data_IF_712369640600
#
_entry.id   IF_712369640600
#
_cell.length_a   1.000
_cell.length_b   1.000
_cell.length_c   1.000
_cell.angle_alpha   90.00
_cell.angle_beta   90.00
_cell.angle_gamma   90.00
#
_symmetry.space_group_name_H-M   'P 1'
#
loop_
_entity.id
_entity.type
_entity.pdbx_description
1 polymer ?
#
# COMPACT_ATOMS: atom_id res chain seq x y z
N UNK A 1 17.03 -0.33 -9.56
CA UNK A 1 18.21 -0.51 -7.95
C UNK A 1 17.13 -0.50 -7.34
N UNK A 2 17.28 -1.55 -6.60
CA UNK A 2 16.06 -1.40 -5.06
C UNK A 2 17.57 -0.69 -4.17
N UNK A 3 17.01 0.42 -3.76
CA UNK A 3 18.03 0.67 -2.53
C UNK A 3 17.59 -0.43 -1.45
N UNK A 4 18.35 -1.34 -0.60
CA UNK A 4 18.16 -2.26 -0.26
C UNK A 4 17.10 -1.26 1.30
N UNK A 5 16.08 -2.04 1.86
CA UNK A 5 15.65 -1.35 2.75
C UNK A 5 16.13 -1.12 4.11
N UNK A 6 16.57 -1.97 4.26
CA UNK A 6 17.77 -2.59 5.33
C UNK A 6 18.99 -1.39 5.43
N UNK A 7 19.64 -0.98 4.69
CA UNK A 7 20.42 -0.29 4.48
C UNK A 7 19.66 1.07 4.25
N UNK A 8 18.64 1.86 3.87
CA UNK A 8 18.11 3.11 4.30
C UNK A 8 17.75 3.06 6.09
N UNK A 9 17.53 1.92 6.06
CA UNK A 9 16.96 1.94 7.90
C UNK A 9 17.93 2.10 8.59
N UNK A 10 19.13 1.64 8.02
CA UNK A 10 19.99 1.18 8.93
C UNK A 10 21.13 2.40 9.12
N UNK A 11 20.78 3.43 7.71
CA UNK A 11 21.62 4.68 7.72
C UNK A 11 20.68 5.57 8.50
N UNK A 12 19.53 6.10 7.99
CA UNK A 12 18.30 7.00 8.86
C UNK A 12 17.85 7.05 10.14
N UNK A 13 18.43 6.01 10.69
CA UNK A 13 17.71 5.58 11.77
C UNK A 13 19.20 5.18 12.99
N UNK A 14 18.89 5.73 14.12
CA UNK A 14 19.20 4.63 15.14
C UNK A 14 19.02 3.83 16.23
N UNK A 15 17.67 4.20 15.79
CA UNK A 15 17.00 2.81 17.12
C UNK A 15 15.66 2.63 16.26
N UNK A 16 14.73 2.13 16.22
CA UNK A 16 13.57 2.13 15.70
C UNK A 16 12.53 2.99 15.73
N UNK A 17 12.44 3.82 14.10
CA UNK A 17 12.08 5.33 14.10
C UNK A 17 12.61 6.36 14.53
N UNK A 18 13.72 6.37 15.48
CA UNK A 18 14.74 7.50 15.43
C UNK A 18 15.40 7.90 14.56
N UNK A 19 15.16 9.08 13.04
CA UNK A 19 15.81 9.53 12.52
C UNK A 19 17.35 10.27 13.03
N UNK A 20 18.13 9.57 12.22
CA UNK A 20 19.83 10.74 12.42
C UNK A 20 20.02 11.87 12.16
N UNK A 21 20.23 12.68 12.65
CA UNK A 21 20.66 13.67 12.22
C UNK A 21 21.99 13.99 11.00
N UNK A 22 23.03 13.61 11.07
CA UNK A 22 23.84 13.29 10.22
C UNK A 22 23.71 11.86 9.39
N UNK A 23 24.27 11.87 8.79
CA UNK A 23 25.16 10.37 7.36
C UNK A 23 26.38 10.27 8.13
N UNK A 24 26.71 9.58 9.27
CA UNK A 24 27.78 9.37 9.70
C UNK A 24 28.21 7.83 9.01
N UNK A 25 27.45 7.57 8.14
CA UNK A 25 28.53 6.58 7.13
C UNK A 25 28.84 6.69 5.79
N UNK A 26 28.40 8.20 5.84
CA UNK A 26 28.28 8.38 3.75
C UNK A 26 27.49 8.13 2.41
N UNK A 27 26.81 8.01 3.20
CA UNK A 27 25.76 7.27 2.00
C UNK A 27 24.92 7.96 0.99
N UNK A 28 25.02 9.72 1.37
CA UNK A 28 24.37 10.28 0.98
C UNK A 28 23.44 10.00 0.82
N UNK A 29 22.35 9.50 2.16
CA UNK A 29 20.88 9.38 2.44
C UNK A 29 20.41 10.93 3.23
N UNK A 30 21.06 11.59 4.36
CA UNK A 30 20.76 12.83 5.07
C UNK A 30 21.81 13.55 3.72
N UNK A 31 21.01 15.21 3.97
CA UNK A 31 21.65 16.31 3.16
C UNK A 31 23.23 16.62 3.75
N UNK A 32 24.22 16.62 2.60
CA UNK A 32 25.26 17.21 3.15
C UNK A 32 25.16 18.52 3.86
N UNK A 33 25.22 18.82 5.36
CA UNK A 33 25.66 19.73 6.29
C UNK A 33 24.73 21.20 5.43
N UNK A 34 23.81 21.23 6.54
CA UNK A 34 23.32 22.83 6.60
C UNK A 34 21.54 23.38 5.86
N UNK A 35 21.21 21.87 5.21
CA UNK A 35 19.65 22.32 4.98
C UNK A 35 18.49 22.16 6.09
N UNK A 36 18.61 21.27 6.70
CA UNK A 36 17.36 21.12 7.37
C UNK A 36 17.77 21.38 8.94
N UNK A 37 17.32 22.18 9.56
CA UNK A 37 17.67 22.18 11.53
C UNK A 37 16.61 20.86 12.00
N UNK A 38 16.19 20.08 11.03
CA UNK A 38 14.75 18.85 11.87
C UNK A 38 15.16 17.43 11.00
N UNK A 39 15.56 16.43 11.84
CA UNK A 39 15.83 15.10 11.61
C UNK A 39 14.32 15.04 10.98
N UNK A 40 13.52 14.94 11.30
CA UNK A 40 11.95 14.62 10.61
C UNK A 40 11.91 14.80 9.40
N UNK A 41 12.38 15.43 8.56
CA UNK A 41 12.26 15.15 6.91
C UNK A 41 12.39 14.38 7.21
N UNK A 42 13.02 13.24 7.59
CA UNK A 42 13.48 11.86 6.79
C UNK A 42 12.16 11.13 7.01
N UNK A 43 11.06 11.23 8.13
CA UNK A 43 9.68 10.47 8.34
C UNK A 43 9.22 10.54 7.26
N UNK A 44 8.75 11.32 6.43
CA UNK A 44 7.90 11.13 4.96
C UNK A 44 8.59 10.10 4.10
N UNK A 45 10.20 9.97 4.03
CA UNK A 45 10.96 9.01 2.96
C UNK A 45 9.98 8.01 3.79
N UNK A 46 10.55 7.50 5.34
CA UNK A 46 10.40 6.42 5.64
C UNK A 46 8.93 5.94 5.77
N UNK A 47 8.34 6.89 6.31
CA UNK A 47 6.77 6.74 5.81
C UNK A 47 6.56 5.80 4.39
N UNK A 48 6.86 6.83 3.17
CA UNK A 48 6.73 6.22 1.93
C UNK A 48 7.17 5.06 1.67
N UNK A 49 8.39 4.75 2.10
CA UNK A 49 9.03 3.18 2.11
C UNK A 49 8.27 2.22 2.79
N UNK A 50 8.05 2.45 3.81
CA UNK A 50 6.83 1.68 4.49
C UNK A 50 5.91 1.20 4.31
N UNK A 51 5.24 2.32 3.43
CA UNK A 51 3.52 1.96 2.99
C UNK A 51 4.32 1.11 1.32
N UNK A 52 5.08 1.57 0.74
CA UNK A 52 5.82 0.35 -0.37
C UNK A 52 5.72 -1.10 -0.56
N UNK A 53 5.82 -1.28 0.82
CA UNK A 53 5.79 -2.99 0.75
C UNK A 53 4.46 -3.20 0.99
N UNK A 54 3.06 -2.48 1.64
CA UNK A 54 1.76 -3.13 1.19
C UNK A 54 1.25 -2.09 0.49
N UNK A 55 1.57 -1.14 0.01
CA UNK A 55 0.49 -0.68 -1.26
C UNK A 55 1.23 0.08 -2.62
N UNK A 56 1.26 -0.16 -3.76
CA UNK A 56 1.94 0.47 -4.85
C UNK A 56 0.67 1.03 -5.63
N UNK A 57 1.26 1.97 -6.17
CA UNK A 57 -0.09 3.26 -7.07
C UNK A 57 0.88 3.10 -8.70
N UNK A 58 0.49 2.71 -9.83
CA UNK A 58 1.23 3.38 -10.99
C UNK A 58 -0.28 3.92 -11.47
N UNK A 59 -0.42 4.71 -11.53
CA UNK A 59 -1.42 5.99 -12.29
C UNK A 59 -2.66 5.38 -10.94
N UNK A 60 -3.67 4.82 -12.15
CA UNK A 60 -5.15 4.16 -11.82
C UNK A 60 -4.79 2.30 -11.91
N UNK A 61 -3.55 2.00 -11.98
CA UNK A 61 -3.33 0.80 -11.37
C UNK A 61 -2.41 0.38 -9.69
N UNK A 62 -3.44 -0.37 -8.84
CA UNK A 62 -3.15 -0.79 -7.54
C UNK A 62 -2.62 -1.70 -7.18
N UNK A 63 -1.79 -2.13 -6.68
CA UNK A 63 -1.04 -3.38 -6.19
C UNK A 63 -1.31 -3.72 -4.62
N UNK A 64 -2.10 -4.36 -4.43
CA UNK A 64 -2.25 -4.51 -2.96
C UNK A 64 -1.27 -5.55 -2.11
N UNK A 65 -0.82 -5.61 -1.25
CA UNK A 65 0.99 -6.15 -0.66
C UNK A 65 1.16 -6.75 -1.25
N UNK A 66 2.22 -6.01 -2.09
CA UNK A 66 2.86 -6.46 -3.42
C UNK A 66 4.15 -7.32 -2.75
N UNK A 67 4.99 -6.92 -1.69
CA UNK A 67 5.51 -7.47 -0.71
C UNK A 67 5.87 -7.49 0.96
N UNK A 68 4.48 -8.04 1.26
CA UNK A 68 4.15 -7.70 2.74
C UNK A 68 5.12 -9.11 3.33
N UNK A 69 5.98 -8.97 3.84
CA UNK A 69 6.82 -9.70 5.28
C UNK A 69 5.76 -9.89 6.16
N UNK A 70 4.61 -8.99 6.85
CA UNK A 70 3.92 -9.17 7.82
C UNK A 70 2.70 -9.93 8.03
N UNK A 71 2.45 -11.30 8.63
CA UNK A 71 1.42 -12.14 8.62
C UNK A 71 0.23 -11.43 9.16
N UNK A 72 -0.21 -10.36 9.74
CA UNK A 72 -1.21 -9.78 9.78
C UNK A 72 -0.99 -8.15 10.00
N UNK A 73 -1.91 -7.39 10.05
CA UNK A 73 -2.45 -5.89 10.49
C UNK A 73 -3.39 -5.32 9.56
N UNK A 74 -3.33 -3.96 9.89
CA UNK A 74 -3.98 -2.81 9.12
C UNK A 74 -3.51 -1.67 8.67
N UNK A 75 -3.63 -1.34 7.69
CA UNK A 75 -3.70 -0.07 7.06
C UNK A 75 -4.62 1.00 6.40
N UNK A 76 -3.97 2.16 7.07
CA UNK A 76 -5.38 3.15 6.88
C UNK A 76 -4.86 4.48 6.29
N UNK A 77 -6.26 5.18 5.42
CA UNK A 77 -5.66 6.75 5.12
C UNK A 77 -4.96 7.08 4.20
N UNK A 78 -4.75 5.92 3.43
CA UNK A 78 -3.62 5.50 2.37
C UNK A 78 -4.16 6.36 1.11
N UNK A 79 -3.65 7.64 0.52
CA UNK A 79 -4.32 8.30 -0.03
C UNK A 79 -3.72 8.03 -1.56
N UNK A 80 -4.70 7.30 -2.39
CA UNK A 80 -4.18 7.34 -3.65
C UNK A 80 -5.05 7.93 -4.65
N UNK A 81 -3.52 8.82 -5.34
CA UNK A 81 -3.77 9.97 -6.36
C UNK A 81 -4.70 9.83 -6.80
N UNK A 82 -5.83 10.85 -7.41
CA UNK A 82 -6.73 10.70 -8.13
C UNK A 82 -7.71 9.65 -8.61
N UNK A 83 -7.76 8.65 -7.67
CA UNK A 83 -8.62 7.53 -7.02
C UNK A 83 -9.32 8.05 -5.89
N UNK A 84 -8.51 8.32 -4.47
CA UNK A 84 -9.38 8.25 -3.40
C UNK A 84 -8.24 8.16 -2.50
N UNK A 85 -9.08 7.70 -0.85
CA UNK A 85 -8.66 7.02 -0.09
C UNK A 85 -8.66 5.33 0.20
N UNK A 86 -7.53 4.75 0.64
CA UNK A 86 -7.65 3.35 0.74
C UNK A 86 -7.52 2.75 2.56
N UNK A 87 -8.00 1.85 2.96
CA UNK A 87 -7.96 1.63 4.19
C UNK A 87 -7.98 -0.28 4.01
N UNK A 88 -7.15 -0.98 4.59
CA UNK A 88 -6.95 -2.38 3.97
C UNK A 88 -6.86 -2.99 4.94
N UNK A 89 -7.09 -4.17 5.46
CA UNK A 89 -6.85 -5.43 6.68
C UNK A 89 -6.11 -6.74 6.30
N UNK A 90 -5.22 -7.13 6.66
CA UNK A 90 -4.93 -8.52 6.48
C UNK A 90 -4.11 -9.48 7.87
N UNK A 91 -4.67 -11.22 7.49
CA UNK A 91 -4.61 -11.55 8.50
C UNK A 91 -4.13 -13.30 7.85
N UNK A 92 -3.09 -13.62 9.03
CA UNK A 92 -2.43 -15.24 8.26
C UNK A 92 -1.79 -14.69 7.04
N UNK A 93 -1.21 -14.43 6.66
CA UNK A 93 -0.56 -14.14 5.31
C UNK A 93 -1.86 -13.60 3.75
N UNK A 94 -3.16 -13.18 4.46
CA UNK A 94 -4.03 -12.94 3.68
C UNK A 94 -5.08 -12.00 3.69
N UNK A 95 -5.30 -11.38 3.01
CA UNK A 95 -5.88 -10.15 2.41
C UNK A 95 -7.13 -10.34 2.73
N UNK A 96 -7.84 -9.99 3.77
CA UNK A 96 -9.50 -10.01 4.27
C UNK A 96 -10.47 -8.97 3.64
N UNK A 97 -10.02 -7.47 4.00
CA UNK A 97 -10.76 -6.50 3.56
C UNK A 97 -9.76 -5.34 2.69
N UNK A 98 -10.15 -4.54 2.00
CA UNK A 98 -9.79 -3.54 1.00
C UNK A 98 -11.04 -2.33 1.18
N UNK A 99 -10.95 -1.12 1.78
CA UNK A 99 -12.19 -0.32 1.57
C UNK A 99 -11.11 0.87 0.95
N UNK A 100 -12.42 1.50 -0.12
CA UNK A 100 -11.91 2.72 -0.95
C UNK A 100 -13.17 3.65 -1.09
N UNK A 101 -12.60 4.81 -0.41
CA UNK A 101 -12.93 5.91 -0.59
C UNK A 101 -13.41 6.56 -1.72
N UNK A 102 -13.95 6.97 -2.64
CA UNK A 102 -14.04 7.43 -4.26
C UNK A 102 -13.64 8.78 -4.45
N UNK A 103 -12.77 9.41 -4.85
CA UNK A 103 -12.77 10.83 -5.21
C UNK A 103 -12.89 10.95 -6.74
N UNK A 104 -13.26 9.68 -7.18
CA UNK A 104 -12.65 10.39 -8.76
C UNK A 104 -14.18 8.76 -9.76
N UNK A 105 -14.27 8.76 -11.02
CA UNK A 105 -15.20 7.93 -11.49
C UNK A 105 -14.73 6.97 -12.34
N UNK A 106 -13.74 7.54 -12.64
CA UNK A 106 -12.72 6.78 -13.95
C UNK A 106 -12.11 5.19 -13.49
N UNK A 107 -12.63 4.35 -14.36
CA UNK A 107 -12.04 3.02 -13.81
C UNK A 107 -10.52 2.54 -13.38
N UNK A 108 -10.41 1.75 -12.74
CA UNK A 108 -9.48 1.47 -11.87
C UNK A 108 -8.88 -0.24 -12.03
N UNK A 109 -8.14 -0.33 -11.67
CA UNK A 109 -7.47 -1.61 -12.04
C UNK A 109 -6.50 -2.41 -10.72
N UNK A 110 -6.91 -3.26 -9.40
CA UNK A 110 -6.27 -3.68 -8.39
C UNK A 110 -5.64 -5.27 -8.89
N UNK A 111 -4.59 -5.09 -8.80
CA UNK A 111 -3.78 -6.57 -8.71
C UNK A 111 -3.64 -6.86 -7.24
N UNK A 112 -3.52 -7.68 -7.09
CA UNK A 112 -3.44 -8.84 -5.67
C UNK A 112 -2.74 -9.41 -5.71
N UNK A 113 -1.94 -9.49 -4.06
CA UNK A 113 -1.22 -10.26 -3.87
C UNK A 113 -0.90 -11.57 -4.45
N UNK A 114 0.09 -12.78 -4.38
CA UNK A 114 0.62 -13.65 -5.14
C UNK A 114 -0.33 -15.32 -4.73
N UNK A 115 -1.18 -15.71 -5.80
CA UNK A 115 -2.42 -16.76 -5.75
C UNK A 115 -4.22 -16.17 -5.68
N UNK A 116 -4.05 -15.30 -5.32
CA UNK A 116 -5.65 -14.21 -5.28
C UNK A 116 -5.56 -14.31 -7.01
N UNK A 117 -7.00 -14.16 -7.21
CA UNK A 117 -7.50 -14.08 -8.34
C UNK A 117 -8.55 -13.32 -8.58
N UNK A 118 -9.50 -13.33 -7.82
CA UNK A 118 -10.77 -12.56 -7.77
C UNK A 118 -11.12 -12.04 -6.42
N UNK A 119 -11.94 -10.94 -6.55
CA UNK A 119 -12.71 -10.48 -5.07
C UNK A 119 -14.04 -10.10 -5.24
N UNK A 120 -14.58 -10.22 -3.82
CA UNK A 120 -16.34 -9.06 -4.03
C UNK A 120 -15.96 -7.61 -3.85
N UNK A 121 -16.86 -7.64 -4.77
CA UNK A 121 -17.15 -5.68 -4.28
C UNK A 121 -18.61 -5.56 -4.36
N UNK A 122 -18.94 -4.73 -3.33
CA UNK A 122 -19.93 -4.33 -2.81
C UNK A 122 -19.74 -2.71 -2.10
N UNK A 123 -21.38 -2.24 -2.07
CA UNK A 123 -21.11 -0.86 -1.61
C UNK A 123 -21.90 -0.88 0.29
N UNK A 124 -22.14 -2.23 0.44
CA UNK A 124 -22.78 -2.41 1.80
C UNK A 124 -22.75 -3.80 2.69
N UNK A 125 -22.63 -3.93 3.43
CA UNK A 125 -22.39 -4.95 3.95
C UNK A 125 -23.46 -6.34 4.13
N UNK A 126 -24.70 -5.56 3.43
CA UNK A 126 -25.68 -6.29 3.58
C UNK A 126 -26.06 -6.39 2.10
N UNK A 127 -25.42 -6.22 1.04
CA UNK A 127 -25.67 -6.51 -0.60
C UNK A 127 -24.64 -8.09 -0.82
N UNK A 128 -24.64 -8.36 -1.83
CA UNK A 128 -24.41 -9.60 -2.00
C UNK A 128 -23.13 -9.43 -2.96
N UNK A 129 -23.33 -8.24 -3.31
CA UNK A 129 -22.17 -7.82 -4.01
C UNK A 129 -21.43 -8.65 -5.40
N UNK A 130 -20.64 -7.93 -6.42
CA UNK A 130 -20.31 -8.73 -7.60
C UNK A 130 -18.87 -8.98 -7.39
N UNK A 131 -18.75 -10.41 -8.24
CA UNK A 131 -17.32 -11.04 -8.44
C UNK A 131 -16.65 -10.32 -9.26
N UNK A 132 -15.29 -9.52 -9.04
CA UNK A 132 -14.32 -9.09 -10.20
C UNK A 132 -13.06 -9.57 -9.75
N UNK A 133 -12.43 -9.84 -11.37
CA UNK A 133 -11.56 -10.49 -11.51
C UNK A 133 -9.81 -9.79 -11.15
N UNK A 134 -9.06 -10.03 -10.48
CA UNK A 134 -8.10 -8.90 -10.15
C UNK A 134 -7.37 -8.91 -11.68
N UNK A 135 -6.77 -7.97 -11.72
CA UNK A 135 -6.13 -7.10 -12.97
C UNK A 135 -6.93 -6.67 -13.97
N UNK A 136 -8.36 -6.93 -13.87
CA UNK A 136 -9.06 -6.22 -15.14
C UNK A 136 -9.91 -4.50 -14.61
N UNK A 137 -9.91 -3.82 -15.40
CA UNK A 137 -10.62 -2.76 -14.62
C UNK A 137 -11.62 -2.48 -14.84
N UNK A 138 -12.26 -1.38 -13.11
CA UNK A 138 -13.83 -1.69 -13.12
C UNK A 138 -14.20 -0.42 -12.83
N UNK A 139 -15.22 0.69 -13.24
CA UNK A 139 -15.73 1.94 -13.37
C UNK A 139 -15.85 2.10 -11.63
N UNK A 140 -15.22 3.22 -11.38
CA UNK A 140 -15.61 3.78 -9.78
C UNK A 140 -16.92 4.73 -9.94
N UNK A 141 -17.03 4.78 -8.72
CA UNK A 141 -18.17 6.08 -8.37
C UNK A 141 -18.17 7.29 -7.53
N UNK A 142 -17.70 8.50 -7.76
CA UNK A 142 -17.30 9.23 -6.97
C UNK A 142 -17.94 9.56 -5.74
N UNK A 143 -17.42 9.81 -4.72
CA UNK A 143 -18.15 9.90 -3.44
C UNK A 143 -18.73 8.30 -3.00
N UNK A 144 -18.28 7.70 -3.33
CA UNK A 144 -18.92 6.15 -2.69
C UNK A 144 -17.92 5.65 -2.34
N UNK A 145 -18.14 4.92 -1.40
CA UNK A 145 -17.59 3.52 -0.49
C UNK A 145 -17.75 2.39 -1.30
N UNK A 146 -16.66 1.55 -2.00
CA UNK A 146 -16.58 0.42 -1.98
C UNK A 146 -16.02 -0.42 -1.29
N UNK A 147 -16.64 -1.23 -1.01
CA UNK A 147 -16.03 -2.63 -0.24
C UNK A 147 -15.34 -3.57 -0.80
N UNK A 148 -14.23 -4.42 -0.49
CA UNK A 148 -13.76 -5.46 -1.31
C UNK A 148 -13.63 -6.49 -0.81
N UNK A 149 -13.65 -7.63 -0.21
CA UNK A 149 -13.69 -8.50 0.52
C UNK A 149 -14.38 -9.72 -0.69
N UNK A 150 -13.91 -11.15 0.24
CA UNK A 150 -13.74 -12.43 -0.16
C UNK A 150 -12.64 -13.09 -1.04
N UNK A 151 -11.35 -12.56 -1.10
CA UNK A 151 -10.32 -12.54 -2.24
C UNK A 151 -10.70 -13.81 -2.35
N UNK A 152 -10.47 -14.66 -3.42
CA UNK A 152 -10.15 -15.95 -3.71
C UNK A 152 -8.96 -16.46 -4.39
N UNK A 153 -8.54 -17.37 -4.26
CA UNK A 153 -7.32 -18.04 -5.09
C UNK A 153 -7.73 -18.87 -5.97
N UNK A 154 -7.14 -18.77 -7.32
CA UNK A 154 -7.22 -19.29 -8.12
C UNK A 154 -7.27 -21.16 -8.10
N UNK A 155 -7.95 -21.49 -8.65
CA UNK A 155 -8.30 -23.12 -8.58
C UNK A 155 -6.76 -23.99 -9.39
N UNK A 156 -5.67 -23.28 -10.26
CA UNK A 156 -5.43 -24.02 -10.60
C UNK A 156 -3.68 -24.19 -9.91
N UNK A 157 -3.32 -25.12 -9.73
CA UNK A 157 -2.22 -25.98 -9.53
C UNK A 157 -2.68 -26.71 -7.57
N UNK A 158 -3.22 -27.54 -7.70
CA UNK A 158 -2.97 -28.65 -6.68
C UNK A 158 -1.88 -29.73 -7.83
#
# INVERSE_FOLDING_TARGET
MRKDFSSFYQVAFSHLLVPRLFDDQYQGIVPIEGEGEDPFFLLPSAASWIRSFFFLQKERHLTILPNSSFESGRMTGIVAAQIGEIDMEWSNSSLRRVLLHCNSSDPITIALPKGFDSFRMRSRLNERGERKEAGEPFPLQKGKKILLDRFQKSKRHS
#
